data_IF_992503992829
#
_entry.id   IF_992503992829
#
_cell.length_a   1.000
_cell.length_b   1.000
_cell.length_c   1.000
_cell.angle_alpha   90.00
_cell.angle_beta   90.00
_cell.angle_gamma   90.00
#
_symmetry.space_group_name_H-M   'P 1'
#
loop_
_entity.id
_entity.type
_entity.pdbx_description
1 polymer ?
#
# COMPACT_ATOMS: atom_id res chain seq x y z
N UNK A 1 69.78 -34.91 -30.67
CA UNK A 1 71.07 -33.58 -30.60
C UNK A 1 70.37 -32.52 -29.76
N UNK A 2 70.87 -32.92 -28.44
CA UNK A 2 70.54 -31.51 -27.67
C UNK A 2 71.43 -30.07 -27.73
N UNK A 3 70.61 -29.02 -28.31
CA UNK A 3 71.44 -27.53 -28.36
C UNK A 3 70.49 -27.00 -27.34
N UNK A 4 71.12 -26.83 -26.14
CA UNK A 4 70.95 -26.06 -24.79
C UNK A 4 71.32 -24.73 -25.17
N UNK A 5 70.27 -23.35 -25.87
CA UNK A 5 70.81 -22.06 -25.72
C UNK A 5 69.83 -21.12 -24.86
N UNK A 6 70.90 -20.36 -23.45
CA UNK A 6 70.49 -19.48 -23.32
C UNK A 6 69.61 -18.57 -23.22
N UNK A 7 68.64 -17.52 -22.07
CA UNK A 7 67.89 -16.60 -21.65
C UNK A 7 68.81 -15.36 -22.66
N UNK A 8 67.84 -14.55 -22.65
CA UNK A 8 68.17 -13.03 -22.48
C UNK A 8 66.77 -12.63 -21.69
N UNK A 9 66.73 -12.01 -21.00
CA UNK A 9 65.89 -11.47 -19.75
C UNK A 9 65.04 -10.34 -20.21
N UNK A 10 65.43 -9.42 -20.99
CA UNK A 10 65.25 -8.31 -22.32
C UNK A 10 64.11 -8.20 -22.83
N UNK A 11 63.84 -9.18 -23.47
CA UNK A 11 62.92 -9.63 -24.53
C UNK A 11 61.20 -9.81 -24.03
N UNK A 12 61.42 -9.75 -22.74
CA UNK A 12 60.28 -10.21 -21.88
C UNK A 12 59.34 -9.34 -21.38
N UNK A 13 60.28 -7.69 -21.50
CA UNK A 13 60.26 -6.76 -20.69
C UNK A 13 58.99 -5.62 -21.79
N UNK A 14 59.39 -5.93 -23.29
CA UNK A 14 58.87 -4.92 -24.16
C UNK A 14 57.25 -5.60 -24.74
N UNK A 15 57.01 -6.93 -24.12
CA UNK A 15 55.50 -7.66 -24.16
C UNK A 15 54.41 -7.46 -23.74
N UNK A 16 55.08 -7.16 -22.06
CA UNK A 16 54.04 -6.47 -20.57
C UNK A 16 53.87 -5.39 -20.92
N UNK A 17 53.99 -4.35 -21.68
CA UNK A 17 53.08 -2.72 -21.90
C UNK A 17 52.35 -2.39 -23.12
N UNK A 18 51.77 -3.92 -23.32
CA UNK A 18 50.46 -3.95 -25.02
C UNK A 18 49.68 -4.43 -24.21
N UNK A 19 48.84 -4.53 -22.49
CA UNK A 19 47.85 -5.62 -22.46
C UNK A 19 47.10 -4.18 -20.89
N UNK A 20 47.83 -3.47 -21.08
CA UNK A 20 47.05 -2.02 -20.16
C UNK A 20 45.77 -1.74 -21.06
N UNK A 21 45.08 -2.65 -22.02
CA UNK A 21 43.71 -1.62 -22.46
C UNK A 21 42.96 -1.36 -20.84
N UNK A 22 42.53 -0.56 -21.47
CA UNK A 22 41.23 0.40 -19.96
C UNK A 22 40.55 -0.70 -20.37
N UNK A 23 39.96 -1.59 -20.03
CA UNK A 23 38.52 -2.45 -19.57
C UNK A 23 37.57 -1.04 -19.20
N UNK A 24 36.72 -0.51 -19.96
CA UNK A 24 35.89 0.33 -19.88
C UNK A 24 34.62 -0.61 -19.41
N UNK A 25 34.46 -0.38 -18.07
CA UNK A 25 33.43 -1.42 -17.18
C UNK A 25 32.10 -1.01 -17.71
N UNK A 26 31.43 -1.24 -18.80
CA UNK A 26 30.38 -1.06 -19.26
C UNK A 26 29.08 -1.16 -17.63
N UNK A 27 29.29 0.11 -17.07
CA UNK A 27 27.82 0.08 -16.00
C UNK A 27 26.74 -0.53 -16.92
N UNK A 28 26.61 -1.81 -17.20
CA UNK A 28 24.98 -1.95 -17.38
C UNK A 28 24.13 -1.41 -16.59
N UNK A 29 23.21 -0.58 -17.31
CA UNK A 29 21.85 0.06 -16.76
C UNK A 29 21.21 -0.57 -16.15
N UNK A 30 21.09 -1.05 -14.78
CA UNK A 30 19.99 -1.67 -13.85
C UNK A 30 18.78 -1.97 -14.72
N UNK A 31 18.76 -3.59 -14.60
CA UNK A 31 17.12 -4.18 -15.57
C UNK A 31 16.59 -3.59 -14.19
N UNK A 32 16.02 -3.07 -14.50
CA UNK A 32 14.52 -2.45 -14.09
C UNK A 32 13.38 -3.09 -14.60
N UNK A 33 13.37 -4.49 -13.67
CA UNK A 33 12.00 -5.13 -14.08
C UNK A 33 10.68 -4.34 -13.30
N UNK A 34 9.71 -4.14 -14.64
CA UNK A 34 8.53 -3.43 -13.87
C UNK A 34 7.51 -4.78 -13.81
N UNK A 35 6.89 -4.96 -12.92
CA UNK A 35 5.83 -6.05 -12.98
C UNK A 35 4.60 -5.14 -12.83
N UNK A 36 3.30 -5.21 -13.55
CA UNK A 36 2.01 -4.83 -13.47
C UNK A 36 1.35 -6.26 -12.23
N UNK A 37 0.86 -5.55 -11.48
CA UNK A 37 -0.36 -6.72 -11.17
C UNK A 37 -1.57 -6.34 -10.65
N UNK A 38 -2.95 -6.36 -10.63
CA UNK A 38 -3.96 -6.74 -10.40
C UNK A 38 -4.51 -6.98 -9.37
N UNK A 39 -5.25 -6.33 -8.44
CA UNK A 39 -4.98 -7.25 -6.98
C UNK A 39 -6.75 -6.83 -7.10
N UNK A 40 -7.91 -8.07 -6.47
CA UNK A 40 -9.21 -7.69 -6.17
C UNK A 40 -8.73 -7.86 -4.42
N UNK A 41 -10.08 -6.74 -4.11
CA UNK A 41 -10.35 -6.54 -2.55
C UNK A 41 -11.41 -7.30 -2.55
N UNK A 42 -11.82 -8.11 -1.69
CA UNK A 42 -13.51 -8.12 -1.09
C UNK A 42 -13.74 -8.09 0.42
N UNK A 43 -14.58 -7.53 0.69
CA UNK A 43 -15.12 -7.28 1.89
C UNK A 43 -15.91 -8.23 2.70
N UNK A 44 -15.96 -8.41 4.09
CA UNK A 44 -16.47 -9.91 4.05
C UNK A 44 -17.02 -9.39 5.98
N UNK A 45 -18.33 -9.96 6.02
CA UNK A 45 -18.70 -9.74 7.85
C UNK A 45 -19.26 -11.64 7.47
N UNK A 46 -19.00 -11.49 9.10
CA UNK A 46 -19.26 -13.17 9.79
C UNK A 46 -20.04 -12.75 11.24
N UNK A 47 -21.17 -13.61 10.69
CA UNK A 47 -22.12 -13.23 12.06
C UNK A 47 -22.51 -14.43 12.74
N UNK A 48 -22.75 -14.42 13.82
CA UNK A 48 -23.20 -15.54 14.12
C UNK A 48 -24.86 -16.09 14.16
N UNK A 49 -25.77 -16.85 14.74
CA UNK A 49 -26.93 -17.22 14.25
C UNK A 49 -27.64 -15.73 14.85
N UNK A 50 -27.63 -15.44 16.11
CA UNK A 50 -28.29 -14.16 16.59
C UNK A 50 -27.97 -12.67 15.85
N UNK A 51 -26.64 -13.34 15.03
CA UNK A 51 -27.08 -11.49 14.07
C UNK A 51 -26.09 -10.95 14.51
N UNK A 52 -24.78 -11.63 15.59
CA UNK A 52 -23.53 -10.59 16.60
C UNK A 52 -22.49 -11.10 15.50
N UNK A 53 -21.86 -9.90 15.57
CA UNK A 53 -20.17 -10.37 14.98
C UNK A 53 -19.21 -11.02 15.40
N UNK A 54 -18.93 -11.80 14.60
CA UNK A 54 -17.91 -12.74 14.70
C UNK A 54 -16.93 -12.06 14.93
N UNK A 55 -16.15 -12.31 16.18
CA UNK A 55 -14.75 -11.64 16.12
C UNK A 55 -12.96 -12.29 16.20
N UNK A 56 -12.00 -11.51 16.13
CA UNK A 56 -10.83 -12.58 16.27
C UNK A 56 -11.04 -13.39 15.14
N UNK A 57 -11.34 -13.37 14.60
CA UNK A 57 -11.69 -14.36 12.76
C UNK A 57 -9.55 -13.79 12.35
N UNK A 58 -9.33 -15.00 12.06
CA UNK A 58 -7.73 -14.72 11.24
C UNK A 58 -7.80 -15.49 9.68
N UNK A 59 -6.75 -14.89 9.20
CA UNK A 59 -6.80 -16.13 7.73
C UNK A 59 -7.04 -17.22 7.47
N UNK A 60 -6.44 -17.95 8.45
CA UNK A 60 -6.83 -19.63 8.37
C UNK A 60 -8.27 -20.11 8.73
N UNK A 61 -8.84 -18.66 9.11
CA UNK A 61 -10.19 -19.21 9.27
C UNK A 61 -10.90 -19.07 7.62
N UNK A 62 -10.46 -19.09 6.74
CA UNK A 62 -11.07 -18.30 4.92
C UNK A 62 -10.49 -19.15 4.49
N UNK A 63 -11.51 -19.97 3.41
CA UNK A 63 -10.98 -20.28 1.90
C UNK A 63 -11.15 -19.87 0.90
N UNK A 64 -10.43 -18.99 -0.03
CA UNK A 64 -10.89 -18.33 -0.94
C UNK A 64 -11.01 -19.64 -2.33
N UNK A 65 -12.39 -19.37 -2.99
CA UNK A 65 -12.37 -20.62 -4.17
C UNK A 65 -12.88 -19.93 -5.38
N UNK A 66 -12.27 -19.90 -6.71
CA UNK A 66 -12.44 -19.10 -7.74
C UNK A 66 -12.14 -20.58 -8.86
N UNK A 67 -13.75 -20.57 -9.24
CA UNK A 67 -13.68 -21.94 -10.22
C UNK A 67 -13.61 -22.70 -10.09
N UNK A 68 -13.90 -23.21 -8.82
CA UNK A 68 -14.16 -24.56 -7.98
C UNK A 68 -12.27 -24.70 -7.59
N UNK A 69 -11.20 -23.86 -7.64
CA UNK A 69 -9.72 -24.13 -7.22
C UNK A 69 -10.17 -23.17 -6.17
N UNK A 70 -8.70 -24.12 -5.17
CA UNK A 70 -8.65 -23.16 -4.16
C UNK A 70 -7.48 -21.95 -4.36
N UNK A 71 -7.58 -20.38 -3.99
CA UNK A 71 -6.80 -19.08 -4.34
C UNK A 71 -6.07 -19.19 -2.91
N UNK A 72 -5.30 -18.88 -2.43
CA UNK A 72 -4.24 -18.11 -1.44
C UNK A 72 -4.95 -16.86 -1.40
N UNK A 73 -5.48 -16.27 -0.28
CA UNK A 73 -5.14 -14.70 0.11
C UNK A 73 -4.14 -14.07 0.31
N UNK A 74 -3.44 -13.18 -0.61
CA UNK A 74 -2.10 -13.00 -0.28
C UNK A 74 -1.85 -11.81 0.85
N UNK A 75 -3.13 -10.88 0.83
CA UNK A 75 -3.60 -10.34 1.85
C UNK A 75 -4.42 -10.45 2.43
N UNK A 76 -4.60 -10.18 3.80
CA UNK A 76 -5.87 -10.17 4.90
C UNK A 76 -5.50 -9.49 6.24
N UNK A 77 -6.62 -8.33 6.39
CA UNK A 77 -6.44 -7.30 7.42
C UNK A 77 -7.85 -7.40 7.65
N UNK A 78 -8.19 -8.07 8.96
CA UNK A 78 -9.27 -7.86 9.70
C UNK A 78 -9.51 -6.31 9.65
N UNK A 79 -10.64 -6.01 9.51
CA UNK A 79 -11.09 -4.70 9.94
C UNK A 79 -11.33 -4.61 11.35
N UNK A 80 -10.03 -4.02 11.87
CA UNK A 80 -10.15 -3.86 13.52
C UNK A 80 -11.28 -2.92 13.76
N UNK A 81 -12.26 -2.87 14.27
CA UNK A 81 -12.53 -1.52 14.67
C UNK A 81 -11.62 -1.35 16.05
N UNK A 82 -10.32 -0.84 15.92
CA UNK A 82 -9.29 -0.23 17.01
C UNK A 82 -9.84 1.47 16.72
N UNK A 83 -10.38 2.01 18.14
CA UNK A 83 -10.77 3.38 18.23
C UNK A 83 -9.62 4.24 17.69
N UNK A 84 -9.64 4.02 16.73
CA UNK A 84 -8.77 5.31 15.78
C UNK A 84 -10.26 5.77 15.10
N UNK A 85 -10.68 7.32 15.74
CA UNK A 85 -11.40 7.99 15.20
C UNK A 85 -10.72 8.76 13.79
N UNK A 86 -11.49 7.63 12.75
CA UNK A 86 -10.98 8.20 11.49
C UNK A 86 -11.57 9.96 11.43
N UNK A 87 -10.96 10.69 10.44
CA UNK A 87 -11.03 11.84 10.75
C UNK A 87 -12.36 12.03 9.26
N UNK A 88 -13.61 12.39 9.97
CA UNK A 88 -14.94 12.75 9.19
C UNK A 88 -14.50 13.99 8.89
N UNK A 89 -14.74 14.79 7.53
CA UNK A 89 -14.08 15.75 7.04
C UNK A 89 -16.18 16.05 6.60
N UNK A 90 -16.66 17.00 7.04
CA UNK A 90 -18.12 17.58 6.82
C UNK A 90 -17.76 19.14 6.54
N UNK A 91 -18.71 19.22 5.04
CA UNK A 91 -18.72 20.79 4.38
C UNK A 91 -20.46 21.08 4.60
N UNK A 92 -20.84 22.17 5.60
CA UNK A 92 -21.66 22.35 5.41
C UNK A 92 -22.23 23.79 4.15
N UNK A 93 -23.05 23.36 3.36
CA UNK A 93 -23.47 24.48 2.55
C UNK A 93 -25.17 25.00 2.59
N UNK A 94 -25.12 26.34 3.58
CA UNK A 94 -26.21 26.79 4.12
C UNK A 94 -26.96 27.84 3.00
N UNK A 95 -27.82 28.18 3.27
CA UNK A 95 -28.66 28.81 2.29
C UNK A 95 -28.80 30.45 3.33
N UNK A 96 -28.30 31.37 2.63
CA UNK A 96 -28.24 32.44 3.85
C UNK A 96 -29.10 33.84 2.95
N UNK A 97 -29.94 33.05 1.95
CA UNK A 97 -30.56 34.50 0.80
C UNK A 97 -31.94 34.89 1.90
N UNK A 98 -32.33 36.37 0.93
CA UNK A 98 -33.34 36.75 1.67
C UNK A 98 -34.31 36.41 2.21
N UNK A 99 -35.12 35.03 2.20
CA UNK A 99 -35.79 33.99 2.29
C UNK A 99 -35.77 33.84 3.38
N UNK A 100 -34.52 33.27 3.81
CA UNK A 100 -33.91 33.04 5.06
C UNK A 100 -34.84 34.19 6.32
N UNK A 101 -35.68 33.86 7.05
CA UNK A 101 -35.57 35.03 8.35
C UNK A 101 -34.82 34.49 9.32
N UNK A 102 -34.98 35.62 10.20
CA UNK A 102 -33.79 35.78 11.18
C UNK A 102 -33.73 34.42 12.26
N UNK A 103 -35.44 34.64 12.77
CA UNK A 103 -35.85 33.07 13.13
C UNK A 103 -35.10 31.58 12.74
N UNK A 104 -35.42 31.39 11.87
CA UNK A 104 -34.87 30.42 11.27
C UNK A 104 -33.22 30.39 11.12
N UNK A 105 -32.70 30.96 10.76
CA UNK A 105 -30.91 31.50 10.94
C UNK A 105 -31.12 31.02 12.14
N UNK A 106 -31.51 31.36 13.63
CA UNK A 106 -31.15 31.05 14.49
C UNK A 106 -31.14 29.52 14.93
N UNK A 107 -32.98 29.11 14.47
CA UNK A 107 -32.94 27.58 14.81
C UNK A 107 -31.86 26.67 13.73
N UNK A 108 -31.41 27.41 12.03
CA UNK A 108 -30.30 26.66 11.95
C UNK A 108 -29.04 26.27 12.73
N UNK A 109 -28.88 27.39 13.06
CA UNK A 109 -27.67 27.63 13.89
C UNK A 109 -27.78 26.78 15.18
N UNK A 110 -28.65 26.89 15.91
CA UNK A 110 -29.04 25.64 17.14
C UNK A 110 -28.98 24.56 16.73
N UNK A 111 -29.80 23.94 15.79
CA UNK A 111 -29.41 22.28 15.28
C UNK A 111 -28.35 21.89 14.53
N UNK A 112 -27.08 22.85 14.22
CA UNK A 112 -25.74 22.59 13.74
C UNK A 112 -25.14 22.24 15.04
N UNK A 113 -25.16 23.47 15.67
CA UNK A 113 -24.91 22.89 17.48
C UNK A 113 -24.56 21.50 17.70
N UNK A 114 -26.36 21.11 18.35
CA UNK A 114 -26.49 19.78 18.50
C UNK A 114 -26.46 18.67 17.35
N UNK A 115 -25.99 18.76 16.13
CA UNK A 115 -25.68 18.01 15.23
C UNK A 115 -24.15 17.85 15.72
N UNK A 116 -23.18 18.93 15.45
CA UNK A 116 -21.84 18.49 16.21
C UNK A 116 -21.48 18.34 17.35
N UNK A 117 -22.65 18.27 17.98
CA UNK A 117 -22.30 17.81 19.32
C UNK A 117 -22.16 16.39 19.68
N UNK A 118 -23.58 15.77 18.70
CA UNK A 118 -24.12 14.19 18.71
C UNK A 118 -22.92 13.43 17.74
N UNK A 119 -21.85 14.52 16.59
CA UNK A 119 -21.16 13.57 16.22
C UNK A 119 -19.53 13.47 16.60
N UNK A 120 -19.64 14.47 17.77
CA UNK A 120 -18.58 14.43 18.26
C UNK A 120 -18.68 13.18 19.59
N UNK A 121 -19.88 12.92 19.64
CA UNK A 121 -20.03 12.28 20.64
C UNK A 121 -20.98 10.50 19.85
N UNK A 122 -20.48 10.76 18.91
CA UNK A 122 -20.73 9.43 17.82
C UNK A 122 -19.17 8.30 17.18
N UNK A 123 -19.29 7.61 18.21
CA UNK A 123 -18.40 6.21 17.72
C UNK A 123 -18.86 5.90 16.20
N UNK A 124 -18.14 5.82 15.21
CA UNK A 124 -18.51 5.37 14.18
C UNK A 124 -18.38 4.31 13.88
N UNK A 125 -19.31 3.47 14.07
CA UNK A 125 -19.49 2.05 13.49
C UNK A 125 -18.98 1.60 12.06
N UNK A 126 -18.77 2.52 10.76
CA UNK A 126 -18.15 2.48 10.15
C UNK A 126 -16.77 1.56 10.15
#
# INVERSE_FOLDING_TARGET
>A
MKILLSLRPAILLAFAICCAAPTVAAQNSADIIRVDTELAAFEVTVTDKTGKPVRGLKAEDFRVIEDGEERKADFFEPLKKQNETRPLSIVFALDVSGSMTAQELERLRAALQIFVRNLADYQSYF
#
